data_IF_616659312621
#
_entry.id   IF_616659312621
#
_cell.length_a   1.000
_cell.length_b   1.000
_cell.length_c   1.000
_cell.angle_alpha   90.00
_cell.angle_beta   90.00
_cell.angle_gamma   90.00
#
_symmetry.space_group_name_H-M   'P 1'
#
loop_
_entity.id
_entity.type
_entity.pdbx_description
1 polymer ?
#
# COMPACT_ATOMS: atom_id res chain seq x y z
N UNK A 1 3.11 26.89 -5.40
CA UNK A 1 3.20 25.13 -5.30
C UNK A 1 4.21 24.46 -5.76
N UNK A 2 4.64 23.39 -4.95
CA UNK A 2 6.28 22.55 -5.17
C UNK A 2 5.35 21.61 -5.10
N UNK A 3 6.09 20.64 -5.78
CA UNK A 3 6.48 19.14 -5.40
C UNK A 3 6.98 18.86 -4.53
N UNK A 4 7.26 18.22 -2.92
CA UNK A 4 8.34 17.84 -2.05
C UNK A 4 8.39 16.48 -2.75
N UNK A 5 9.59 15.74 -2.47
CA UNK A 5 9.99 14.94 -2.82
C UNK A 5 9.74 13.81 -4.36
N UNK A 6 9.01 13.14 -4.29
CA UNK A 6 7.89 12.61 -5.21
C UNK A 6 6.64 13.00 -5.65
N UNK A 7 6.05 13.18 -4.56
CA UNK A 7 4.76 13.01 -4.48
C UNK A 7 3.64 14.11 -4.16
N UNK A 8 4.10 14.65 -3.10
CA UNK A 8 3.53 15.58 -1.80
C UNK A 8 3.64 17.07 -2.59
N UNK A 9 2.70 17.37 -2.65
CA UNK A 9 2.26 18.75 -2.75
C UNK A 9 2.56 19.77 -1.54
N UNK A 10 3.17 20.83 -1.87
CA UNK A 10 3.31 21.69 -0.43
C UNK A 10 3.68 23.07 -1.13
N UNK A 11 2.57 24.43 -0.72
CA UNK A 11 3.47 25.79 -0.81
C UNK A 11 4.71 25.98 -0.11
N UNK A 12 5.45 26.41 -1.11
CA UNK A 12 6.31 26.90 -0.47
C UNK A 12 6.40 28.07 0.37
N UNK A 13 7.17 27.91 1.46
CA UNK A 13 7.41 28.75 3.22
C UNK A 13 6.12 28.91 3.75
N UNK A 14 5.28 28.26 3.45
CA UNK A 14 4.13 28.08 3.83
C UNK A 14 3.75 26.55 4.80
N UNK A 15 4.34 25.49 4.15
CA UNK A 15 4.30 24.08 4.49
C UNK A 15 5.37 23.67 4.40
N UNK A 16 5.48 22.55 5.26
CA UNK A 16 6.42 21.56 5.13
C UNK A 16 6.83 20.05 5.23
N UNK A 17 7.20 19.04 5.43
CA UNK A 17 7.02 18.27 5.11
C UNK A 17 7.78 16.89 6.26
N UNK A 18 7.42 16.55 7.24
CA UNK A 18 8.28 15.60 7.90
C UNK A 18 8.61 14.38 7.07
N UNK A 19 10.08 13.85 7.02
CA UNK A 19 10.42 12.68 6.24
C UNK A 19 9.44 11.39 7.13
N UNK A 20 8.91 11.03 5.66
CA UNK A 20 8.01 9.56 5.52
C UNK A 20 8.87 7.77 5.45
N UNK A 21 8.36 6.81 6.15
CA UNK A 21 9.03 5.78 5.65
C UNK A 21 7.08 4.94 5.20
N UNK A 22 7.94 3.99 4.63
CA UNK A 22 6.37 3.00 4.33
C UNK A 22 6.24 1.89 5.55
N UNK A 23 5.04 1.26 5.50
CA UNK A 23 4.17 0.38 6.40
C UNK A 23 4.10 -0.73 5.40
N UNK A 24 4.63 -1.85 5.36
CA UNK A 24 4.55 -3.20 4.68
C UNK A 24 3.18 -4.07 5.40
N UNK A 25 1.98 -3.17 4.34
CA UNK A 25 0.77 -4.18 4.73
C UNK A 25 0.30 -5.79 4.71
N UNK A 26 1.30 -6.27 3.41
CA UNK A 26 1.19 -7.40 3.51
C UNK A 26 2.39 -8.45 4.60
N UNK A 27 3.48 -7.83 4.28
CA UNK A 27 3.88 -8.37 6.31
C UNK A 27 3.05 -8.26 7.70
N UNK A 28 2.21 -6.92 7.47
CA UNK A 28 1.21 -7.01 8.56
C UNK A 28 0.43 -8.37 8.24
N UNK A 29 -0.21 -8.22 7.43
CA UNK A 29 -1.60 -9.53 6.51
C UNK A 29 -0.67 -11.09 7.31
N UNK A 30 0.72 -11.16 7.19
CA UNK A 30 1.11 -12.35 7.71
C UNK A 30 1.38 -12.99 8.69
N UNK A 31 1.77 -11.44 9.48
CA UNK A 31 1.91 -11.78 11.04
C UNK A 31 0.44 -12.04 11.83
N UNK A 32 -0.65 -11.31 10.93
CA UNK A 32 -1.85 -11.05 11.31
C UNK A 32 -2.38 -12.89 11.53
N UNK A 33 -2.57 -13.72 10.38
CA UNK A 33 -2.58 -14.95 10.00
C UNK A 33 -1.56 -15.69 11.24
N UNK A 34 0.02 -15.50 11.53
CA UNK A 34 0.33 -16.09 12.18
C UNK A 34 0.72 -15.55 13.90
N UNK A 35 -0.23 -15.14 14.17
CA UNK A 35 -0.53 -14.53 15.33
C UNK A 35 0.41 -13.58 16.05
N UNK A 36 1.33 -12.67 15.34
CA UNK A 36 2.23 -12.17 15.50
C UNK A 36 3.63 -12.39 15.01
N UNK A 37 3.80 -13.37 14.83
CA UNK A 37 5.18 -14.68 14.90
C UNK A 37 5.56 -14.07 12.81
N UNK A 38 6.65 -13.81 12.94
CA UNK A 38 7.11 -14.08 11.81
C UNK A 38 7.59 -15.00 11.02
N UNK A 39 6.78 -15.17 10.02
CA UNK A 39 7.12 -16.46 8.94
C UNK A 39 8.14 -16.95 8.47
N UNK A 40 9.23 -16.08 8.44
CA UNK A 40 10.43 -16.22 8.09
C UNK A 40 11.60 -16.23 9.59
N UNK A 41 11.40 -15.30 9.97
CA UNK A 41 12.52 -15.28 11.28
C UNK A 41 12.12 -16.05 12.68
N UNK A 42 10.82 -16.90 12.50
CA UNK A 42 10.36 -17.73 13.83
C UNK A 42 10.09 -17.07 14.89
N UNK A 43 10.22 -15.32 15.05
CA UNK A 43 10.63 -15.07 15.83
C UNK A 43 8.99 -14.23 16.46
N UNK A 44 8.69 -13.87 17.67
CA UNK A 44 7.52 -13.11 17.79
C UNK A 44 7.91 -11.64 17.45
N UNK A 45 7.28 -10.89 16.71
CA UNK A 45 7.24 -9.79 16.13
C UNK A 45 5.76 -8.73 17.05
N UNK A 46 5.04 -8.66 16.20
CA UNK A 46 4.06 -8.33 16.92
C UNK A 46 2.92 -8.73 18.17
N UNK A 47 2.09 -8.15 18.56
CA UNK A 47 1.69 -8.46 20.00
C UNK A 47 1.41 -9.84 19.89
N UNK A 48 1.23 -10.47 20.85
CA UNK A 48 0.98 -12.21 20.37
C UNK A 48 -0.71 -12.55 20.81
N UNK A 49 -0.86 -12.68 19.50
CA UNK A 49 -2.87 -12.94 19.29
C UNK A 49 -2.70 -14.31 18.51
N UNK A 50 -3.54 -14.95 19.12
CA UNK A 50 -4.19 -16.31 18.31
C UNK A 50 -4.03 -16.61 16.74
N UNK A 51 -3.18 -17.33 16.03
CA UNK A 51 -2.98 -17.75 15.03
C UNK A 51 -4.51 -18.36 14.49
N UNK A 52 -4.78 -17.95 12.78
CA UNK A 52 -5.07 -19.01 11.92
C UNK A 52 -4.81 -20.38 12.19
N UNK A 53 -5.32 -21.11 12.79
CA UNK A 53 -5.72 -22.59 13.00
C UNK A 53 -6.19 -23.54 12.33
N UNK A 54 -6.92 -23.70 10.69
CA UNK A 54 -7.61 -24.02 10.56
C UNK A 54 -6.88 -24.31 8.97
N UNK A 55 -7.41 -25.48 8.14
CA UNK A 55 -6.65 -25.78 7.02
C UNK A 55 -6.87 -24.67 5.78
N UNK A 56 -7.87 -24.18 6.23
CA UNK A 56 -8.15 -23.06 4.76
C UNK A 56 -8.04 -21.79 5.59
N UNK A 57 -8.13 -20.95 5.08
CA UNK A 57 -7.93 -19.43 5.87
C UNK A 57 -9.87 -19.59 5.34
N UNK A 58 -10.76 -18.27 6.44
CA UNK A 58 -11.23 -17.83 6.68
C UNK A 58 -11.46 -16.23 6.41
N UNK A 59 -12.18 -15.70 5.79
CA UNK A 59 -12.37 -14.36 5.11
C UNK A 59 -11.98 -13.32 6.89
N UNK A 60 -13.67 -14.21 7.09
CA UNK A 60 -13.98 -13.11 8.61
C UNK A 60 -13.17 -13.62 9.63
N UNK A 61 -12.58 -14.57 10.13
CA UNK A 61 -11.18 -14.69 11.08
C UNK A 61 -10.34 -14.12 10.83
N UNK A 62 -9.61 -13.99 9.35
CA UNK A 62 -8.49 -12.91 8.98
C UNK A 62 -8.80 -11.69 9.11
N UNK A 63 -9.97 -10.95 8.71
CA UNK A 63 -10.07 -9.94 8.41
C UNK A 63 -10.05 -9.27 10.22
N UNK A 64 -10.33 -9.91 10.70
CA UNK A 64 -11.00 -9.75 12.35
C UNK A 64 -9.04 -9.30 13.03
N UNK A 65 -8.48 -10.47 12.70
CA UNK A 65 -7.40 -10.57 13.11
C UNK A 65 -6.52 -9.30 12.47
N UNK A 66 -6.61 -9.22 11.03
CA UNK A 66 -5.86 -7.90 10.58
C UNK A 66 -6.34 -6.81 10.75
N UNK A 67 -7.68 -6.74 11.43
CA UNK A 67 -7.91 -5.05 11.57
C UNK A 67 -6.89 -4.85 13.22
N UNK A 68 -7.14 -5.84 14.05
CA UNK A 68 -6.34 -5.88 15.04
C UNK A 68 -4.72 -5.77 15.20
N UNK A 69 -4.35 -6.15 14.13
CA UNK A 69 -2.87 -6.26 14.05
C UNK A 69 -2.87 -4.98 12.95
N UNK A 70 -3.73 -4.31 12.21
CA UNK A 70 -3.08 -2.99 11.48
C UNK A 70 -3.50 -1.65 12.76
N UNK A 71 -4.08 -1.79 13.86
CA UNK A 71 -4.33 -1.22 14.93
C UNK A 71 -2.78 -1.02 15.59
N UNK A 72 -2.46 -1.98 15.66
CA UNK A 72 -0.76 -2.03 16.56
C UNK A 72 -0.11 -1.69 15.33
N UNK A 73 0.20 -2.34 13.96
CA UNK A 73 1.20 -1.23 13.32
C UNK A 73 1.19 -0.07 12.91
N UNK A 74 -0.51 0.49 13.22
CA UNK A 74 -0.13 2.56 12.83
C UNK A 74 0.64 2.90 14.40
N UNK A 75 -0.31 2.32 15.57
CA UNK A 75 0.64 2.71 16.90
C UNK A 75 2.11 2.66 16.66
N UNK A 76 2.95 1.14 16.34
CA UNK A 76 3.95 1.19 16.70
C UNK A 76 5.02 2.54 15.28
N UNK A 77 3.82 2.42 14.69
CA UNK A 77 4.93 3.05 13.06
C UNK A 77 5.08 4.76 13.48
N UNK A 78 3.36 4.82 13.70
CA UNK A 78 3.52 6.64 14.34
C UNK A 78 4.32 6.55 15.49
N UNK A 79 4.46 5.90 16.56
CA UNK A 79 5.41 6.56 17.81
C UNK A 79 6.63 6.46 17.15
N UNK A 80 7.37 4.98 15.77
CA UNK A 80 8.78 5.15 15.35
C UNK A 80 9.28 6.39 14.94
N UNK A 81 7.97 6.61 13.71
CA UNK A 81 8.46 8.12 13.23
C UNK A 81 8.58 9.54 14.37
N UNK A 82 7.96 9.55 15.11
CA UNK A 82 8.29 10.72 16.32
C UNK A 82 9.19 10.30 16.62
N UNK A 83 9.61 9.22 17.50
CA UNK A 83 11.36 8.93 17.84
C UNK A 83 12.35 9.76 16.41
N UNK A 84 12.36 8.96 15.73
CA UNK A 84 13.04 9.32 14.35
C UNK A 84 12.94 11.18 14.07
N UNK A 85 11.71 11.93 14.21
CA UNK A 85 11.58 13.08 13.71
C UNK A 85 12.40 13.67 15.20
N UNK A 86 12.00 13.65 16.36
CA UNK A 86 12.66 14.00 17.85
C UNK A 86 14.30 13.99 17.50
N UNK A 87 14.63 12.62 17.55
CA UNK A 87 15.94 12.78 16.84
C UNK A 87 16.93 13.75 15.65
N UNK A 88 15.87 13.58 14.59
CA UNK A 88 16.43 14.82 13.56
C UNK A 88 16.68 15.96 14.20
N UNK A 89 15.45 16.02 15.13
CA UNK A 89 15.15 17.75 15.74
C UNK A 89 16.30 18.14 16.63
N UNK A 90 17.15 17.10 17.51
CA UNK A 90 18.23 16.84 18.31
C UNK A 90 19.00 17.26 17.87
N UNK A 91 19.53 17.06 16.41
CA UNK A 91 20.18 18.02 15.33
C UNK A 91 20.11 19.03 14.68
N UNK A 92 18.88 20.01 15.15
CA UNK A 92 18.81 21.19 14.04
C UNK A 92 18.00 20.65 12.79
N UNK A 93 17.66 19.62 12.18
CA UNK A 93 17.16 19.58 11.07
C UNK A 93 15.87 20.31 10.69
N UNK A 94 15.32 19.98 11.67
CA UNK A 94 13.76 21.20 11.39
C UNK A 94 14.38 22.49 11.25
N UNK A 95 15.10 22.78 12.30
CA UNK A 95 15.70 24.19 12.54
C UNK A 95 16.46 24.85 10.79
N UNK A 96 17.50 23.95 10.44
CA UNK A 96 17.80 24.60 9.14
C UNK A 96 16.75 24.47 7.97
N UNK A 97 15.95 23.81 7.83
CA UNK A 97 14.92 23.48 7.03
C UNK A 97 14.05 24.72 6.71
N UNK A 98 13.85 24.86 8.40
CA UNK A 98 12.52 26.54 8.50
C UNK A 98 13.71 27.77 8.11
N UNK A 99 14.59 27.76 7.94
CA UNK A 99 15.35 28.92 7.86
C UNK A 99 14.55 29.68 6.51
N UNK A 100 13.65 29.32 5.56
CA UNK A 100 13.42 30.03 4.58
C UNK A 100 11.70 30.20 4.51
N UNK A 101 11.64 29.58 5.83
CA UNK A 101 10.00 29.42 5.83
C UNK A 101 9.64 30.80 6.60
N UNK A 102 8.10 31.31 6.66
CA UNK A 102 7.69 31.89 7.04
C UNK A 102 7.28 31.44 8.64
N UNK A 103 6.87 32.55 9.89
CA UNK A 103 6.40 32.13 11.13
C UNK A 103 5.58 31.05 11.12
N UNK A 104 4.49 30.99 10.52
CA UNK A 104 3.07 30.34 10.96
C UNK A 104 3.49 28.85 10.12
N UNK A 105 4.06 27.93 9.85
CA UNK A 105 4.10 26.63 8.71
C UNK A 105 3.51 25.71 9.45
N UNK A 106 2.61 25.30 8.21
CA UNK A 106 1.65 23.84 8.65
C UNK A 106 2.31 22.93 8.28
N UNK A 107 2.61 22.00 9.38
CA UNK A 107 3.44 20.77 9.71
C UNK A 107 2.53 19.80 8.82
N UNK A 108 3.34 18.83 8.16
CA UNK A 108 2.59 17.35 7.48
C UNK A 108 3.37 16.35 8.09
N UNK A 109 2.83 15.05 8.60
CA UNK A 109 3.68 13.87 9.24
C UNK A 109 3.52 12.96 8.10
N UNK A 110 4.54 12.79 7.68
CA UNK A 110 4.38 11.73 5.70
C UNK A 110 4.53 10.20 6.43
N UNK A 111 3.56 9.80 5.85
CA UNK A 111 3.16 8.33 6.08
C UNK A 111 3.60 7.66 4.78
N UNK A 112 3.12 6.30 4.80
CA UNK A 112 3.02 5.67 3.69
C UNK A 112 2.84 4.05 3.31
N UNK A 113 2.32 3.09 2.38
CA UNK A 113 2.06 2.04 2.67
C UNK A 113 2.99 1.27 1.25
N UNK A 114 3.16 0.39 1.63
CA UNK A 114 3.76 -0.93 0.56
C UNK A 114 2.62 -2.00 0.65
N UNK A 115 2.79 -3.12 -0.64
CA UNK A 115 1.83 -4.25 -0.78
C UNK A 115 0.19 -4.09 -1.21
N UNK A 116 -0.25 -2.60 -0.61
CA UNK A 116 -1.53 -2.40 -1.25
C UNK A 116 -2.38 -3.85 -2.48
N UNK A 117 -1.96 -3.73 -3.24
CA UNK A 117 -2.73 -4.75 -4.24
C UNK A 117 -2.08 -6.06 -3.80
N UNK A 118 -1.13 -6.36 -3.41
CA UNK A 118 -0.65 -7.95 -2.72
C UNK A 118 -1.75 -8.09 -1.65
N UNK A 119 -1.68 -7.47 -0.91
CA UNK A 119 -2.89 -7.54 0.13
C UNK A 119 -4.48 -7.55 -0.43
N UNK A 120 -5.06 -6.78 -1.20
CA UNK A 120 -6.16 -6.44 -1.87
C UNK A 120 -6.27 -8.15 -2.66
N UNK A 121 -5.30 -8.33 -3.99
CA UNK A 121 -5.57 -9.87 -4.26
C UNK A 121 -5.30 -10.89 -2.90
N UNK A 122 -4.55 -10.74 -2.03
CA UNK A 122 -4.77 -11.89 -0.91
C UNK A 122 -6.11 -11.71 -0.29
N UNK A 123 -6.82 -10.99 -0.08
CA UNK A 123 -7.90 -11.06 1.03
C UNK A 123 -8.94 -11.37 -0.24
N UNK A 124 -8.89 -10.75 -1.41
CA UNK A 124 -9.83 -11.50 -2.83
C UNK A 124 -9.44 -12.88 -2.71
N UNK A 125 -8.51 -13.46 -2.53
CA UNK A 125 -8.30 -14.95 -3.04
C UNK A 125 -9.18 -15.47 -1.62
N UNK A 126 -8.71 -15.21 -0.25
CA UNK A 126 -9.45 -15.84 0.98
C UNK A 126 -10.64 -15.55 0.83
N UNK A 127 -11.47 -14.46 0.17
CA UNK A 127 -12.90 -14.54 -0.30
C UNK A 127 -14.05 -15.11 -0.80
N UNK A 128 -13.12 -14.89 -2.14
CA UNK A 128 -13.87 -15.35 -3.39
C UNK A 128 -13.40 -17.20 -4.19
N UNK A 129 -12.17 -17.86 -3.33
CA UNK A 129 -11.62 -18.74 -3.60
C UNK A 129 -11.39 -19.73 -2.32
N UNK A 130 -10.33 -21.06 -2.45
CA UNK A 130 -10.14 -21.63 -1.14
C UNK A 130 -8.60 -21.43 -1.19
N UNK A 131 -7.92 -20.94 -0.11
CA UNK A 131 -6.71 -20.75 0.15
C UNK A 131 -6.49 -21.55 1.35
N UNK A 132 -5.23 -22.78 1.45
CA UNK A 132 -5.18 -23.71 1.91
C UNK A 132 -3.70 -23.18 3.18
N UNK A 133 -3.67 -23.38 3.67
CA UNK A 133 -2.36 -23.62 4.54
C UNK A 133 -1.39 -23.93 4.66
N UNK A 134 0.09 -23.68 4.28
CA UNK A 134 0.89 -25.10 4.22
C UNK A 134 1.81 -24.46 5.49
N UNK A 135 1.98 -25.21 6.27
CA UNK A 135 2.44 -25.01 7.93
C UNK A 135 3.74 -25.70 7.88
N UNK A 136 4.97 -25.42 8.44
CA UNK A 136 5.98 -25.59 8.99
C UNK A 136 5.64 -26.51 10.01
N UNK A 137 7.32 -27.28 10.25
CA UNK A 137 7.14 -28.18 11.81
C UNK A 137 6.79 -27.39 13.04
N UNK A 138 6.92 -26.23 12.93
CA UNK A 138 6.82 -25.22 13.96
C UNK A 138 5.29 -24.70 14.10
N UNK A 139 4.36 -25.30 12.75
CA UNK A 139 2.83 -24.97 12.71
C UNK A 139 2.71 -23.13 12.36
N UNK A 140 4.10 -22.93 11.80
CA UNK A 140 3.56 -21.02 11.14
C UNK A 140 3.16 -21.41 9.82
N UNK A 141 2.43 -20.69 9.37
CA UNK A 141 2.33 -20.67 8.17
C UNK A 141 3.07 -20.11 7.58
N UNK A 142 3.96 -20.59 5.92
CA UNK A 142 4.92 -20.53 5.38
C UNK A 142 4.37 -19.94 3.75
N UNK A 143 3.72 -21.09 3.58
CA UNK A 143 3.21 -20.74 2.26
C UNK A 143 1.58 -21.20 2.21
N UNK A 144 1.38 -21.52 0.82
CA UNK A 144 -0.20 -21.20 -0.18
C UNK A 144 -0.83 -21.76 -0.77
N UNK A 145 -1.48 -22.68 -1.15
CA UNK A 145 -2.16 -23.17 -2.27
C UNK A 145 -3.62 -22.59 -2.29
N UNK A 146 -3.65 -21.98 -3.61
CA UNK A 146 -5.08 -20.94 -4.41
C UNK A 146 -5.82 -21.83 -4.89
N UNK A 147 -7.06 -22.91 -4.55
CA UNK A 147 -7.87 -23.47 -5.60
C UNK A 147 -8.81 -23.00 -5.56
N UNK A 148 -9.13 -22.23 -7.32
CA UNK A 148 -10.27 -21.73 -8.10
C UNK A 148 -9.80 -20.25 -7.99
N UNK A 149 -10.45 -19.41 -8.75
CA UNK A 149 -10.50 -18.25 -9.78
C UNK A 149 -10.82 -17.22 -8.57
N UNK A 150 -10.10 -15.95 -8.56
CA UNK A 150 -10.55 -14.68 -7.98
C UNK A 150 -10.21 -13.16 -8.49
N UNK A 151 -11.18 -12.41 -7.74
CA UNK A 151 -10.57 -10.87 -9.06
C UNK A 151 -9.74 -10.60 -8.28
N UNK A 152 -8.96 -9.76 -9.48
CA UNK A 152 -7.27 -9.51 -9.22
C UNK A 152 -7.63 -7.97 -9.41
N UNK A 153 -6.58 -7.25 -8.61
CA UNK A 153 -6.78 -5.40 -8.98
C UNK A 153 -6.32 -5.52 -9.64
N UNK A 154 -6.44 -4.23 -10.83
CA UNK A 154 -6.09 -4.12 -12.19
C UNK A 154 -6.95 -4.57 -12.98
N UNK A 155 -8.40 -4.91 -12.84
CA UNK A 155 -9.34 -4.96 -13.81
C UNK A 155 -10.33 -4.50 -13.42
N UNK A 156 -10.70 -3.27 -13.18
CA UNK A 156 -11.63 -2.54 -12.58
C UNK A 156 -12.93 -3.63 -12.02
N UNK A 157 -12.35 -4.29 -11.44
CA UNK A 157 -13.72 -5.49 -10.73
C UNK A 157 -13.80 -4.88 -9.28
N UNK A 158 -14.83 -4.43 -9.27
CA UNK A 158 -15.52 -3.89 -7.68
C UNK A 158 -15.31 -4.46 -6.14
N UNK A 159 -15.13 -6.24 -6.38
CA UNK A 159 -15.22 -6.94 -5.74
C UNK A 159 -13.86 -6.81 -5.44
N UNK A 160 -12.77 -6.92 -5.92
CA UNK A 160 -10.85 -6.29 -5.35
C UNK A 160 -10.97 -4.93 -5.24
N UNK A 161 -11.51 -4.12 -5.83
CA UNK A 161 -10.92 -2.59 -6.19
C UNK A 161 -11.63 -1.62 -4.61
N UNK A 162 -12.68 -2.22 -4.02
CA UNK A 162 -13.69 -2.07 -2.96
C UNK A 162 -12.37 -2.78 -1.41
N UNK A 163 -11.80 -3.89 -1.52
CA UNK A 163 -10.98 -3.85 -1.14
C UNK A 163 -9.62 -3.13 -0.32
N UNK A 164 -9.02 -2.76 -1.80
CA UNK A 164 -8.30 -1.53 -1.99
C UNK A 164 -8.45 -0.53 -1.23
N UNK A 165 -9.74 0.18 -1.34
CA UNK A 165 -9.87 1.33 -0.75
C UNK A 165 -10.16 1.37 0.20
N UNK A 166 -10.87 0.29 1.02
CA UNK A 166 -11.22 0.30 1.97
C UNK A 166 -10.13 -0.33 3.31
N UNK A 167 -8.50 -0.68 2.54
CA UNK A 167 -7.67 -0.75 3.21
C UNK A 167 -6.83 0.66 3.35
N UNK A 168 -6.56 1.66 2.10
CA UNK A 168 -6.12 2.36 2.46
C UNK A 168 -6.92 3.60 3.92
N UNK A 169 -8.23 3.47 3.19
CA UNK A 169 -9.08 4.80 4.35
C UNK A 169 -8.74 3.47 5.84
N UNK A 170 -9.04 2.38 6.02
CA UNK A 170 -8.84 1.79 7.56
C UNK A 170 -7.35 2.47 8.20
N UNK A 171 -6.87 1.98 7.06
CA UNK A 171 -5.24 2.50 7.73
C UNK A 171 -4.56 3.64 8.00
N UNK A 172 -5.62 4.90 7.21
CA UNK A 172 -5.13 5.73 7.22
C UNK A 172 -6.21 6.17 8.87
N UNK A 173 -7.11 6.44 8.81
CA UNK A 173 -7.97 6.25 9.72
C UNK A 173 -7.15 5.57 11.15
N UNK A 174 -6.86 4.62 11.07
CA UNK A 174 -5.86 4.07 12.63
C UNK A 174 -4.72 4.99 12.71
N UNK A 175 -3.75 5.46 11.98
CA UNK A 175 -2.66 6.55 11.32
C UNK A 175 -3.14 7.84 12.44
N UNK A 176 -4.61 8.38 12.12
CA UNK A 176 -5.27 9.46 12.52
C UNK A 176 -5.10 9.53 13.64
N UNK A 177 -5.78 8.24 14.79
CA UNK A 177 -5.71 8.14 15.96
C UNK A 177 -4.48 8.50 17.32
N UNK A 178 -3.44 8.12 16.51
CA UNK A 178 -2.05 8.85 17.38
C UNK A 178 -1.92 10.00 16.89
N UNK A 179 -1.31 10.42 18.29
CA UNK A 179 -0.08 11.93 18.69
C UNK A 179 0.95 11.81 17.54
N UNK A 180 1.16 12.79 16.86
CA UNK A 180 2.07 12.94 15.64
C UNK A 180 2.91 14.22 16.16
N UNK A 181 4.27 13.59 16.00
CA UNK A 181 5.70 14.96 16.47
C UNK A 181 4.94 16.23 16.22
N UNK A 182 5.00 17.45 17.03
CA UNK A 182 4.86 18.54 16.88
C UNK A 182 3.99 18.85 15.92
N UNK A 183 2.46 18.26 16.23
CA UNK A 183 1.19 18.21 15.74
C UNK A 183 0.94 18.16 14.44
N UNK A 184 2.25 17.14 13.58
CA UNK A 184 2.07 17.56 12.33
C UNK A 184 0.72 16.28 11.58
N UNK A 185 -0.09 17.24 10.63
CA UNK A 185 -0.77 16.53 9.96
C UNK A 185 -0.84 15.31 8.99
N UNK A 186 -1.02 14.04 9.57
CA UNK A 186 -1.03 13.14 9.06
C UNK A 186 -0.95 13.08 7.53
N UNK A 187 -0.59 12.78 6.66
CA UNK A 187 -0.41 12.06 5.25
C UNK A 187 -0.05 10.91 4.66
N UNK A 188 -0.32 10.36 3.64
CA UNK A 188 -0.23 9.17 3.68
C UNK A 188 -0.15 9.29 1.64
N UNK A 189 1.23 8.26 1.58
CA UNK A 189 1.66 7.90 0.20
C UNK A 189 1.34 6.71 -0.28
N UNK A 190 0.94 6.02 -1.48
CA UNK A 190 0.96 4.93 -1.93
C UNK A 190 2.03 4.34 -3.22
N UNK A 191 3.38 4.36 -2.59
CA UNK A 191 4.89 4.80 -3.36
C UNK A 191 5.72 4.08 -2.58
N UNK A 192 6.36 3.23 -3.50
CA UNK A 192 7.41 2.46 -3.15
C UNK A 192 8.83 2.49 -3.71
N UNK A 193 8.77 3.02 -4.75
CA UNK A 193 9.92 3.46 -6.03
C UNK A 193 10.46 1.68 -6.01
N UNK A 194 11.58 1.98 -5.95
CA UNK A 194 12.45 0.05 -6.01
C UNK A 194 12.27 -0.53 -5.15
N UNK A 195 11.88 0.16 -3.73
CA UNK A 195 12.08 -0.48 -2.40
C UNK A 195 10.78 -1.47 -2.19
N UNK A 196 10.19 -1.94 -3.46
CA UNK A 196 9.36 -2.75 -3.41
C UNK A 196 9.75 -4.12 -3.69
N UNK A 197 10.79 -4.38 -4.43
CA UNK A 197 11.66 -5.21 -4.16
C UNK A 197 12.48 -5.96 -3.20
N UNK A 198 12.72 -4.61 -1.96
CA UNK A 198 13.65 -5.18 -0.74
C UNK A 198 12.27 -5.58 0.42
N UNK A 199 11.01 -4.77 0.21
CA UNK A 199 9.93 -5.15 0.80
C UNK A 199 9.79 -6.99 0.22
N UNK A 200 9.42 -7.16 -0.68
CA UNK A 200 9.21 -8.63 -1.41
C UNK A 200 10.03 -9.71 -1.22
N UNK A 201 11.71 -9.33 -0.75
CA UNK A 201 12.59 -10.28 -0.53
C UNK A 201 12.63 -10.27 1.48
N UNK A 202 11.63 -9.85 1.98
CA UNK A 202 11.39 -9.37 3.51
C UNK A 202 10.21 -10.14 3.57
N UNK A 203 9.37 -10.43 2.86
CA UNK A 203 8.18 -10.81 2.98
C UNK A 203 7.76 -12.04 2.51
N UNK A 204 7.21 -13.38 3.10
CA UNK A 204 7.18 -14.82 3.18
C UNK A 204 6.11 -14.74 1.87
N UNK A 205 5.92 -16.07 1.55
CA UNK A 205 4.77 -16.36 0.50
C UNK A 205 3.40 -15.84 1.00
N UNK A 206 2.31 -14.88 -0.16
CA UNK A 206 0.88 -14.59 0.17
C UNK A 206 0.06 -15.22 -0.17
N UNK A 207 -1.31 -15.04 0.57
CA UNK A 207 -2.71 -15.72 0.25
C UNK A 207 -2.78 -15.75 -1.40
N UNK A 208 -2.17 -14.88 -2.13
CA UNK A 208 -2.93 -14.45 -3.50
C UNK A 208 -2.03 -15.27 -4.52
N UNK A 209 -0.85 -16.24 -3.91
CA UNK A 209 -0.10 -16.66 -4.52
C UNK A 209 1.27 -16.43 -4.95
N UNK A 210 1.45 -14.86 -4.39
CA UNK A 210 2.75 -14.41 -4.40
C UNK A 210 3.64 -15.11 -3.46
N UNK A 211 4.99 -15.81 -4.34
CA UNK A 211 5.80 -16.80 -3.46
C UNK A 211 7.32 -15.81 -2.36
N UNK A 212 7.87 -16.04 -1.57
CA UNK A 212 8.70 -15.91 -1.11
C UNK A 212 9.45 -15.21 -1.45
N UNK A 213 10.08 -13.70 -2.00
CA UNK A 213 11.48 -13.43 -2.08
C UNK A 213 10.91 -12.39 -3.32
N UNK A 214 9.49 -13.12 -4.52
CA UNK A 214 8.73 -12.33 -5.13
C UNK A 214 8.50 -10.46 -4.92
N UNK A 215 9.33 -9.77 -5.60
CA UNK A 215 8.87 -8.59 -5.63
C UNK A 215 7.18 -7.90 -5.07
N UNK A 216 7.47 -7.04 -3.98
CA UNK A 216 5.57 -6.59 -4.32
C UNK A 216 5.66 -5.77 -5.46
N UNK A 217 4.20 -5.57 -5.99
CA UNK A 217 3.66 -4.39 -6.49
C UNK A 217 4.25 -2.74 -6.10
N UNK A 218 5.03 -2.35 -7.51
CA UNK A 218 5.38 -1.09 -7.19
C UNK A 218 4.49 0.19 -6.65
N UNK A 219 4.34 1.05 -5.50
CA UNK A 219 3.14 1.90 -5.56
C UNK A 219 2.01 1.42 -4.91
N UNK A 220 0.79 1.81 -6.19
CA UNK A 220 -0.58 1.53 -6.64
C UNK A 220 -0.12 0.67 -7.94
N UNK A 221 0.33 0.06 -8.12
CA UNK A 221 0.45 -0.90 -9.19
C UNK A 221 -0.36 -2.27 -8.90
N UNK A 222 -1.13 -2.57 -10.28
CA UNK A 222 -1.22 -4.48 -10.09
C UNK A 222 -0.25 -5.04 -9.79
N UNK A 223 0.04 -6.00 -9.08
CA UNK A 223 0.70 -7.04 -9.48
C UNK A 223 0.99 -7.96 -10.90
N UNK A 224 2.22 -7.38 -11.29
CA UNK A 224 2.75 -7.79 -12.41
C UNK A 224 1.58 -9.03 -13.40
N UNK A 225 1.27 -9.30 -14.53
CA UNK A 225 0.53 -9.70 -15.34
C UNK A 225 -0.56 -10.21 -14.38
N UNK A 226 -1.39 -9.88 -13.70
CA UNK A 226 -2.86 -10.07 -13.44
C UNK A 226 -3.60 -8.87 -13.88
N UNK A 227 -3.31 -7.71 -14.59
CA UNK A 227 -4.31 -6.57 -14.96
C UNK A 227 -4.57 -7.04 -16.29
N UNK A 228 -5.33 -7.60 -16.50
CA UNK A 228 -5.47 -8.56 -17.79
C UNK A 228 -6.50 -7.88 -18.79
N UNK A 229 -7.25 -7.21 -18.16
CA UNK A 229 -8.40 -6.56 -18.78
C UNK A 229 -7.81 -5.13 -19.92
N UNK A 230 -6.46 -5.60 -20.50
CA UNK A 230 -6.31 -4.19 -20.61
C UNK A 230 -6.13 -2.63 -19.87
N UNK A 231 -5.41 -1.79 -20.50
CA UNK A 231 -4.71 -0.54 -19.63
C UNK A 231 -6.06 0.24 -19.16
N UNK A 232 -7.28 0.51 -19.49
CA UNK A 232 -8.28 1.47 -19.04
C UNK A 232 -8.31 0.98 -18.14
N UNK A 233 -9.16 -0.81 -17.93
CA UNK A 233 -8.94 -1.33 -17.00
C UNK A 233 -7.67 -1.40 -15.45
N UNK A 234 -7.12 -1.11 -15.36
CA UNK A 234 -5.55 -1.40 -15.04
C UNK A 234 -6.10 0.06 -14.12
N UNK A 235 -5.83 1.41 -15.15
CA UNK A 235 -5.75 2.32 -14.63
C UNK A 235 -7.12 2.89 -13.52
N UNK A 236 -8.79 2.68 -14.04
CA UNK A 236 -9.46 2.76 -13.22
C UNK A 236 -9.42 2.03 -11.97
N UNK A 237 -9.14 1.07 -11.90
CA UNK A 237 -8.71 0.31 -10.55
C UNK A 237 -8.12 1.55 -9.45
N UNK A 238 -7.19 2.32 -9.85
CA UNK A 238 -6.17 2.59 -9.53
C UNK A 238 -6.95 3.97 -9.49
N UNK A 239 -7.49 4.47 -9.71
CA UNK A 239 -8.20 5.70 -9.77
C UNK A 239 -9.52 5.69 -9.11
N UNK A 240 -9.89 4.61 -8.51
CA UNK A 240 -10.72 4.57 -7.46
C UNK A 240 -10.08 4.68 -5.82
N UNK A 241 -9.26 4.79 -6.07
CA UNK A 241 -8.35 4.50 -4.44
C UNK A 241 -8.33 6.16 -3.84
N UNK A 242 -8.85 5.35 -2.48
CA UNK A 242 -9.37 6.86 -2.19
C UNK A 242 -8.59 8.44 -1.80
N UNK A 243 -7.85 8.62 -2.97
CA UNK A 243 -7.38 10.08 -2.64
C UNK A 243 -7.12 10.85 -1.57
N UNK A 244 -8.10 11.03 -0.98
CA UNK A 244 -8.50 12.14 0.07
C UNK A 244 -8.15 11.45 1.55
N UNK A 245 -7.23 10.25 1.50
CA UNK A 245 -6.79 9.60 2.60
C UNK A 245 -5.24 9.17 2.25
N UNK A 246 -5.08 9.55 0.90
CA UNK A 246 -3.89 9.40 0.37
C UNK A 246 -3.42 10.72 -0.45
N UNK A 247 -2.93 11.68 0.63
CA UNK A 247 -2.75 13.03 0.19
C UNK A 247 -1.49 13.52 -0.38
N UNK A 248 -0.66 12.64 0.18
CA UNK A 248 1.39 12.89 -0.51
C UNK A 248 1.17 12.07 -1.69
N UNK A 249 0.12 11.42 -2.14
CA UNK A 249 -0.48 10.71 -4.14
C UNK A 249 0.18 9.43 -3.95
N UNK A 250 0.20 9.03 -5.11
CA UNK A 250 0.62 7.46 -5.79
C UNK A 250 1.80 7.91 -6.72
N UNK A 251 2.18 6.25 -7.20
CA UNK A 251 3.22 6.18 -7.83
C UNK A 251 2.44 4.95 -9.04
N UNK A 252 2.12 5.04 -10.02
CA UNK A 252 1.80 4.39 -11.11
C UNK A 252 2.53 4.03 -12.38
N UNK A 253 3.43 2.80 -12.42
CA UNK A 253 4.00 2.83 -13.29
C UNK A 253 2.99 2.08 -14.65
N UNK A 254 3.05 2.50 -15.91
CA UNK A 254 2.79 1.74 -16.62
C UNK A 254 3.97 1.87 -18.07
N UNK A 255 4.01 0.71 -18.37
CA UNK A 255 4.91 0.67 -20.06
C UNK A 255 4.25 -0.24 -20.55
N UNK A 256 4.09 0.65 -21.78
CA UNK A 256 3.64 0.49 -23.23
C UNK A 256 4.51 0.52 -24.43
N UNK A 257 4.39 -1.02 -25.07
CA UNK A 257 5.18 -1.15 -26.04
C UNK A 257 4.71 -0.44 -27.35
N UNK A 258 5.71 0.03 -27.98
CA UNK A 258 4.78 1.43 -28.97
C UNK A 258 4.17 0.22 -30.40
N UNK A 259 5.02 -0.63 -30.63
CA UNK A 259 4.31 -1.53 -31.51
C UNK A 259 2.84 -2.10 -31.08
N UNK A 260 2.90 -2.08 -29.65
CA UNK A 260 1.12 -2.65 -29.50
C UNK A 260 0.26 -1.68 -29.53
N UNK A 261 0.56 -0.24 -29.77
CA UNK A 261 -0.64 0.92 -30.22
C UNK A 261 -0.30 1.10 -31.94
N UNK A 262 -0.13 -0.06 -32.79
CA UNK A 262 0.14 0.04 -33.82
C UNK A 262 1.61 0.50 -34.38
N UNK A 263 1.69 0.44 -35.90
CA UNK A 263 2.65 0.67 -36.75
C UNK A 263 2.44 1.98 -37.46
N UNK A 264 1.24 2.48 -37.67
CA UNK A 264 1.04 3.95 -38.30
C UNK A 264 0.73 5.16 -37.44
N UNK A 265 1.58 6.31 -37.85
CA UNK A 265 0.65 7.53 -37.09
C UNK A 265 -0.66 7.54 -37.06
N UNK A 266 -1.21 6.99 -37.95
CA UNK A 266 -2.77 7.04 -37.31
C UNK A 266 -3.42 6.09 -36.65
N UNK A 267 -2.95 4.93 -36.47
CA UNK A 267 -3.82 3.94 -35.20
C UNK A 267 -3.30 4.64 -33.97
N UNK A 268 -1.92 5.16 -34.00
CA UNK A 268 -1.46 5.42 -32.44
C UNK A 268 -2.59 6.67 -31.60
N UNK A 269 -3.10 7.45 -32.71
CA UNK A 269 -3.54 8.71 -32.56
C UNK A 269 -5.48 7.89 -32.27
N UNK A 270 -5.47 7.28 -32.85
CA UNK A 270 -7.06 6.37 -32.55
C UNK A 270 -7.43 5.59 -31.83
N UNK A 271 -6.29 4.90 -31.00
CA UNK A 271 -6.39 3.85 -29.85
C UNK A 271 -6.53 4.06 -28.39
N UNK A 272 -5.95 5.30 -28.24
CA UNK A 272 -5.61 5.81 -26.83
C UNK A 272 -6.39 7.42 -26.76
N UNK A 273 -7.44 7.04 -26.57
CA UNK A 273 -7.92 8.53 -26.23
C UNK A 273 -7.44 9.21 -24.59
N UNK A 274 -6.48 9.53 -24.80
CA UNK A 274 -5.99 10.21 -23.58
C UNK A 274 -6.83 10.97 -22.75
N UNK A 275 -7.71 11.95 -23.88
CA UNK A 275 -9.07 12.13 -23.25
C UNK A 275 -10.28 12.29 -22.76
N UNK A 276 -10.31 11.35 -23.17
CA UNK A 276 -11.23 10.30 -22.34
C UNK A 276 -11.01 9.44 -21.37
N UNK A 277 -10.06 9.28 -21.16
CA UNK A 277 -9.05 8.83 -19.89
C UNK A 277 -9.68 9.71 -19.09
N UNK A 278 -9.06 11.14 -19.56
CA UNK A 278 -8.58 12.11 -18.58
C UNK A 278 -10.14 12.65 -17.73
N UNK A 279 -11.23 12.24 -18.98
CA UNK A 279 -12.63 12.90 -18.72
C UNK A 279 -13.16 11.82 -17.66
N UNK A 280 -13.05 10.36 -17.74
CA UNK A 280 -13.48 9.27 -16.96
C UNK A 280 -12.81 9.58 -15.70
N UNK A 281 -11.56 9.68 -15.61
CA UNK A 281 -11.03 10.47 -14.14
C UNK A 281 -11.46 11.41 -13.51
N UNK A 282 -12.20 12.62 -14.06
CA UNK A 282 -12.65 13.95 -13.85
C UNK A 282 -14.00 13.76 -13.34
N UNK A 283 -14.60 12.70 -14.19
CA UNK A 283 -16.12 13.19 -14.11
C UNK A 283 -16.45 12.06 -12.68
N UNK A 284 -15.42 11.00 -12.08
CA UNK A 284 -15.35 10.30 -11.23
C UNK A 284 -15.33 11.44 -9.63
N UNK A 285 -14.92 13.01 -9.85
CA UNK A 285 -14.81 13.45 -8.65
C UNK A 285 -13.39 13.53 -7.55
N UNK A 286 -11.97 13.01 -8.56
CA UNK A 286 -11.20 13.18 -8.28
C UNK A 286 -10.67 14.82 -7.98
#
# INVERSE_FOLDING_TARGET
>A
YAIACCVSSMRIGKEMQFFGARANLAKCLLYAINGGVDERLKIQVGPKYRPVTGDYLDYDDVMAKYDDMMEWLAGLYVNTLNVIHYMHDKYSYERVQMALHDRDVKRYFATGIAGLSVVADSLSAIKYAKVKCIRDEDGIVTDYEVEGDFPKYGNNDERVDKIAVDLVRTFMDKIRKHHTYRDGVPTMSILTITSNVVYGKKTGSTPDGRKIGVPLAPGANPMHGRDTHGASASLSSVAKLPFRHAQDGISNTFSIIPDALGKDDKVFMGDLDIESIAKELNEDGV
#
